data_IF_773694870063
#
_entry.id   IF_773694870063
#
_cell.length_a   1.000
_cell.length_b   1.000
_cell.length_c   1.000
_cell.angle_alpha   90.00
_cell.angle_beta   90.00
_cell.angle_gamma   90.00
#
_symmetry.space_group_name_H-M   'P 1'
#
loop_
_entity.id
_entity.type
_entity.pdbx_description
1 polymer ?
#
# COMPACT_ATOMS: atom_id res chain seq x y z
N UNK A 1 -7.70 -8.64 -16.71
CA UNK A 1 -7.20 -8.34 -14.98
C UNK A 1 -8.35 -8.62 -14.60
N UNK A 2 -8.65 -9.78 -14.44
CA UNK A 2 -10.17 -9.66 -13.72
C UNK A 2 -9.83 -9.61 -11.85
N UNK A 3 -10.54 -8.31 -11.49
CA UNK A 3 -10.28 -8.06 -10.60
C UNK A 3 -11.34 -8.05 -8.91
N UNK A 4 -10.71 -9.66 -9.02
CA UNK A 4 -11.67 -10.23 -7.93
C UNK A 4 -11.20 -9.51 -6.21
N UNK A 5 -10.15 -9.16 -6.25
CA UNK A 5 -9.91 -7.78 -4.97
C UNK A 5 -11.23 -6.92 -4.78
N UNK A 6 -11.98 -6.22 -5.63
CA UNK A 6 -12.78 -5.33 -6.16
C UNK A 6 -14.23 -5.76 -5.97
N UNK A 7 -14.38 -6.85 -5.83
CA UNK A 7 -15.52 -7.59 -5.71
C UNK A 7 -15.55 -8.34 -4.47
N UNK A 8 -14.19 -9.57 -3.94
CA UNK A 8 -14.21 -10.24 -2.90
C UNK A 8 -14.18 -9.82 -1.57
N UNK A 9 -13.32 -8.46 -1.66
CA UNK A 9 -12.80 -7.56 -0.22
C UNK A 9 -13.76 -7.12 -0.08
N UNK A 10 -14.80 -6.28 -0.63
CA UNK A 10 -16.02 -5.74 -0.55
C UNK A 10 -16.78 -6.47 -0.52
N UNK A 11 -17.18 -7.60 -0.52
CA UNK A 11 -18.08 -9.22 -0.19
C UNK A 11 -18.01 -9.69 1.27
N UNK A 12 -17.06 -9.52 1.53
CA UNK A 12 -16.35 -10.02 3.10
C UNK A 12 -16.56 -9.03 3.89
N UNK A 13 -16.27 -7.43 3.79
CA UNK A 13 -16.20 -6.41 4.43
C UNK A 13 -17.77 -5.89 4.12
N UNK A 14 -18.98 -6.55 3.80
CA UNK A 14 -20.11 -6.38 4.18
C UNK A 14 -20.70 -7.29 4.91
N UNK A 15 -20.24 -8.00 5.02
CA UNK A 15 -20.51 -9.42 6.28
C UNK A 15 -19.74 -9.19 7.44
N UNK A 16 -18.44 -8.81 7.78
CA UNK A 16 -17.68 -8.66 8.55
C UNK A 16 -16.76 -7.19 9.04
N UNK A 17 -16.70 -7.01 10.08
CA UNK A 17 -16.31 -6.19 10.10
C UNK A 17 -14.81 -5.80 8.99
N UNK A 18 -14.54 -4.51 9.43
CA UNK A 18 -13.79 -3.84 8.04
C UNK A 18 -13.06 -2.70 8.27
N UNK A 19 -11.82 -2.39 8.02
CA UNK A 19 -11.63 -0.91 8.07
C UNK A 19 -10.28 -0.68 6.40
N UNK A 20 -11.04 0.44 6.14
CA UNK A 20 -10.04 1.40 4.96
C UNK A 20 -9.02 1.69 5.40
N UNK A 21 -7.74 1.72 4.49
CA UNK A 21 -6.84 2.42 4.94
C UNK A 21 -6.09 3.55 3.58
N UNK A 22 -5.39 4.17 3.66
CA UNK A 22 -4.34 4.70 2.60
C UNK A 22 -3.29 4.94 2.43
N UNK A 23 -2.42 4.76 2.19
CA UNK A 23 -1.18 4.16 2.05
C UNK A 23 -0.32 5.26 1.23
N UNK A 24 0.13 6.77 1.70
CA UNK A 24 0.48 7.85 1.37
C UNK A 24 2.09 7.20 0.94
N UNK A 25 2.29 7.97 -0.47
CA UNK A 25 3.28 8.06 -1.09
C UNK A 25 3.74 6.55 -1.52
N UNK A 26 3.18 5.94 -1.71
CA UNK A 26 2.97 4.42 -1.80
C UNK A 26 4.65 4.25 -2.37
N UNK A 27 4.70 4.74 -3.53
CA UNK A 27 6.09 4.42 -4.93
C UNK A 27 7.16 4.61 -4.15
N UNK A 28 7.32 5.79 -3.32
CA UNK A 28 8.12 6.53 -2.64
C UNK A 28 8.89 5.39 -1.55
N UNK A 29 8.33 4.81 -1.22
CA UNK A 29 8.81 3.84 -0.46
C UNK A 29 9.45 2.65 -0.55
N UNK A 30 9.39 2.72 -1.84
CA UNK A 30 10.05 1.49 -2.41
C UNK A 30 11.18 2.10 -2.74
N UNK A 31 13.08 1.39 -2.61
CA UNK A 31 13.99 1.75 -3.66
C UNK A 31 13.69 1.94 -5.07
N UNK A 32 14.64 2.56 -5.95
CA UNK A 32 14.91 2.24 -6.98
C UNK A 32 16.02 1.21 -7.26
N UNK A 33 16.18 0.59 -8.57
CA UNK A 33 16.78 -0.49 -9.08
C UNK A 33 18.29 -0.08 -8.78
N UNK A 34 19.16 -0.61 -8.25
CA UNK A 34 20.71 -0.24 -7.98
C UNK A 34 21.17 0.36 -9.09
N UNK A 35 21.16 -0.80 -10.29
CA UNK A 35 21.58 -0.46 -11.03
C UNK A 35 21.26 0.30 -12.21
N UNK A 36 20.04 1.26 -12.22
CA UNK A 36 19.49 1.91 -12.98
C UNK A 36 19.93 3.34 -12.08
N UNK A 37 20.57 4.40 -12.62
CA UNK A 37 21.20 5.43 -12.46
C UNK A 37 20.19 6.65 -12.59
N UNK A 38 19.15 7.68 -11.85
CA UNK A 38 18.15 7.99 -12.50
C UNK A 38 19.00 9.64 -12.13
N UNK A 39 19.78 10.67 -12.50
CA UNK A 39 20.14 11.74 -12.13
C UNK A 39 18.79 12.87 -12.56
N UNK A 40 18.17 13.73 -11.53
CA UNK A 40 17.20 14.91 -11.72
C UNK A 40 17.67 16.20 -12.00
N UNK A 41 17.44 16.81 -13.01
CA UNK A 41 17.73 18.32 -12.82
C UNK A 41 17.01 19.30 -11.09
N UNK A 42 18.10 20.05 -11.21
CA UNK A 42 18.01 20.89 -9.83
C UNK A 42 16.75 21.73 -10.36
N UNK A 43 15.70 22.10 -9.85
CA UNK A 43 14.73 23.13 -10.52
C UNK A 43 15.15 24.22 -10.07
N UNK A 44 14.44 25.11 -10.29
CA UNK A 44 14.71 26.76 -10.41
C UNK A 44 15.02 26.74 -8.64
N UNK A 45 14.10 26.64 -8.37
CA UNK A 45 13.60 26.90 -6.62
C UNK A 45 14.04 26.43 -5.84
N UNK A 46 15.13 25.30 -6.03
CA UNK A 46 16.36 24.96 -5.40
C UNK A 46 17.52 25.71 -5.20
N UNK A 47 17.53 25.93 -4.23
CA UNK A 47 19.07 26.84 -3.80
C UNK A 47 20.28 25.96 -3.31
N UNK A 48 21.00 26.05 -4.92
CA UNK A 48 22.61 25.04 -4.65
C UNK A 48 23.53 26.24 -3.86
N UNK A 49 23.93 26.14 -3.02
CA UNK A 49 24.76 27.77 -3.17
C UNK A 49 26.22 26.99 -3.03
N UNK A 50 27.38 27.78 -2.50
CA UNK A 50 28.34 27.70 -3.21
C UNK A 50 29.34 26.86 -3.01
N UNK A 51 28.81 26.96 -1.42
CA UNK A 51 29.65 25.96 -0.45
C UNK A 51 29.41 24.47 -0.66
N UNK A 52 27.82 23.97 -1.26
CA UNK A 52 27.43 22.85 -2.10
C UNK A 52 28.33 22.62 -2.81
N UNK A 53 27.83 23.42 -3.86
CA UNK A 53 29.12 23.52 -5.56
C UNK A 53 30.32 22.97 -5.24
N UNK A 54 31.40 23.89 -4.60
CA UNK A 54 32.56 23.44 -3.97
C UNK A 54 32.48 22.11 -3.13
N UNK A 55 31.62 21.32 -2.39
CA UNK A 55 31.74 20.05 -1.88
C UNK A 55 31.75 19.17 -2.91
N UNK A 56 30.96 19.65 -3.70
CA UNK A 56 30.47 18.45 -4.65
C UNK A 56 31.50 18.66 -6.04
N UNK A 57 32.65 19.25 -6.29
CA UNK A 57 33.44 19.73 -6.74
C UNK A 57 33.24 20.34 -8.26
N UNK A 58 31.87 20.64 -8.30
CA UNK A 58 30.82 21.44 -9.50
C UNK A 58 31.82 22.71 -9.50
N UNK A 59 31.87 23.24 -11.08
CA UNK A 59 31.97 24.48 -11.44
C UNK A 59 31.11 25.54 -11.46
N UNK A 60 29.55 25.01 -11.34
CA UNK A 60 28.58 25.87 -10.81
C UNK A 60 27.15 25.23 -10.64
N UNK A 61 26.20 25.71 -10.54
CA UNK A 61 25.08 25.28 -10.10
C UNK A 61 24.16 24.49 -11.27
N UNK A 62 24.78 24.12 -12.50
CA UNK A 62 23.84 23.71 -13.58
C UNK A 62 25.21 22.07 -13.91
N UNK A 63 25.94 22.30 -13.30
CA UNK A 63 26.74 21.02 -12.60
C UNK A 63 26.36 20.04 -12.28
N UNK A 64 25.35 20.30 -10.97
CA UNK A 64 25.06 19.66 -10.12
C UNK A 64 23.46 19.03 -10.92
N UNK A 65 23.58 17.67 -10.38
CA UNK A 65 22.07 16.65 -10.39
C UNK A 65 21.66 16.34 -8.73
N UNK A 66 20.51 15.95 -8.91
CA UNK A 66 19.75 15.16 -7.96
C UNK A 66 20.02 13.43 -8.08
N UNK A 67 20.83 12.68 -7.42
CA UNK A 67 20.63 11.33 -7.81
C UNK A 67 19.36 10.82 -6.78
N UNK A 68 18.24 10.80 -7.49
CA UNK A 68 17.20 9.44 -7.29
C UNK A 68 17.29 8.36 -6.32
N UNK A 69 17.38 8.54 -5.28
CA UNK A 69 17.53 7.15 -4.32
C UNK A 69 16.04 6.30 -3.96
N UNK A 70 14.95 6.97 -4.36
CA UNK A 70 13.93 5.93 -4.09
C UNK A 70 12.96 5.75 -5.14
N UNK A 71 12.11 4.82 -5.82
CA UNK A 71 11.52 4.92 -6.46
C UNK A 71 10.36 6.10 -6.98
N UNK A 72 9.93 6.64 -8.02
CA UNK A 72 9.06 7.67 -8.62
C UNK A 72 7.47 7.23 -8.90
N UNK A 73 6.84 8.24 -9.17
CA UNK A 73 5.40 7.98 -9.75
C UNK A 73 6.04 8.54 -11.36
N UNK A 74 5.50 7.77 -12.45
CA UNK A 74 6.06 7.79 -13.81
C UNK A 74 7.33 6.98 -14.08
N UNK A 75 7.85 6.41 -12.94
CA UNK A 75 8.96 5.08 -13.60
C UNK A 75 8.01 4.03 -13.90
N UNK A 76 8.65 3.50 -14.69
CA UNK A 76 8.00 2.18 -15.89
C UNK A 76 7.98 0.95 -14.91
N UNK A 77 9.15 1.42 -13.88
CA UNK A 77 9.04 -0.10 -12.93
C UNK A 77 8.44 0.52 -11.43
N UNK A 78 7.85 1.64 -10.96
CA UNK A 78 7.22 1.85 -10.20
C UNK A 78 6.03 1.19 -9.19
N UNK A 79 5.35 0.29 -10.20
CA UNK A 79 4.17 -0.26 -9.58
C UNK A 79 4.66 -1.47 -9.26
N UNK A 80 6.00 -2.31 -9.81
CA UNK A 80 6.90 -3.48 -9.79
C UNK A 80 7.42 -3.23 -8.34
N UNK A 81 8.27 -2.68 -7.91
CA UNK A 81 9.22 -1.93 -7.00
C UNK A 81 7.96 -2.05 -5.61
N UNK A 82 6.86 -1.63 -6.12
CA UNK A 82 6.09 -1.08 -5.41
C UNK A 82 5.48 -2.47 -4.33
N UNK A 83 4.85 -2.79 -5.58
CA UNK A 83 4.42 -4.40 -5.17
C UNK A 83 5.34 -5.34 -4.42
N UNK A 84 6.55 -5.34 -5.00
CA UNK A 84 7.84 -6.11 -3.96
C UNK A 84 8.06 -6.00 -2.64
N UNK A 85 7.62 -4.57 -2.26
CA UNK A 85 7.94 -4.29 -0.76
C UNK A 85 6.91 -4.29 -0.37
N UNK A 86 5.47 -4.16 -0.81
CA UNK A 86 4.40 -4.60 -0.40
C UNK A 86 4.37 -5.89 0.28
N UNK A 87 4.33 -6.77 -0.96
CA UNK A 87 4.34 -8.67 -0.68
C UNK A 87 5.28 -8.81 0.32
N UNK A 88 6.80 -8.48 0.30
CA UNK A 88 7.14 -9.06 1.44
C UNK A 88 7.02 -8.45 2.71
N UNK A 89 6.52 -7.03 3.23
CA UNK A 89 6.59 -6.72 4.04
C UNK A 89 4.70 -7.35 5.10
N UNK A 90 3.77 -7.88 4.25
CA UNK A 90 2.70 -8.40 4.05
C UNK A 90 2.92 -10.21 4.20
N UNK A 91 4.13 -10.42 3.51
CA UNK A 91 4.71 -11.97 4.00
C UNK A 91 4.99 -12.43 5.16
N UNK A 92 5.95 -11.39 5.67
CA UNK A 92 6.26 -10.89 7.03
C UNK A 92 5.84 -10.98 8.19
N UNK A 93 4.37 -9.81 7.76
CA UNK A 93 3.43 -9.93 8.95
C UNK A 93 2.55 -11.47 8.55
N UNK A 94 2.91 -12.29 8.16
CA UNK A 94 2.17 -13.30 8.16
C UNK A 94 1.38 -13.74 7.08
N UNK A 95 0.80 -12.68 6.14
CA UNK A 95 0.01 -13.14 5.30
C UNK A 95 0.21 -13.48 3.93
N UNK A 96 -0.82 -14.71 3.48
CA UNK A 96 -0.23 -15.62 2.48
C UNK A 96 -1.29 -14.50 1.17
N UNK A 97 -0.41 -14.82 -0.05
CA UNK A 97 -0.96 -13.94 -1.23
C UNK A 97 -2.21 -15.05 -1.92
N UNK A 98 -3.12 -14.50 -2.16
CA UNK A 98 -3.70 -15.09 -3.06
C UNK A 98 -3.35 -15.31 -4.59
N UNK A 99 -2.87 -16.40 -5.10
CA UNK A 99 -2.31 -17.21 -6.64
C UNK A 99 -3.72 -16.47 -7.51
N UNK A 100 -4.50 -16.56 -7.42
CA UNK A 100 -5.63 -15.91 -8.52
C UNK A 100 -5.97 -14.55 -8.44
N UNK A 101 -5.63 -13.83 -7.16
CA UNK A 101 -5.41 -12.41 -7.03
C UNK A 101 -4.55 -11.63 -6.48
N UNK A 102 -3.27 -11.29 -7.48
CA UNK A 102 -2.54 -10.91 -6.56
C UNK A 102 -2.57 -9.34 -5.24
N UNK A 103 -3.29 -8.75 -5.75
CA UNK A 103 -3.89 -7.72 -4.60
C UNK A 103 -4.75 -8.19 -3.34
N UNK A 104 -5.05 -9.47 -3.16
CA UNK A 104 -5.62 -10.63 -1.93
C UNK A 104 -4.73 -11.57 -1.39
N UNK A 105 -4.91 -10.82 0.25
CA UNK A 105 -3.80 -11.54 1.22
C UNK A 105 -5.18 -12.15 2.26
N UNK A 106 -4.77 -13.32 3.04
CA UNK A 106 -4.95 -14.08 4.00
C UNK A 106 -4.23 -14.35 4.72
N UNK A 107 -4.72 -14.49 5.81
CA UNK A 107 -3.94 -14.99 7.24
C UNK A 107 -5.08 -15.23 7.82
N UNK A 108 -4.67 -16.56 8.30
CA UNK A 108 -5.50 -17.53 9.06
C UNK A 108 -5.38 -17.45 10.60
N UNK A 109 -5.73 -17.76 11.71
CA UNK A 109 -5.74 -18.39 13.06
C UNK A 109 -6.56 -19.47 13.36
N UNK A 110 -6.21 -19.83 14.75
CA UNK A 110 -7.52 -20.98 15.20
C UNK A 110 -8.65 -20.31 15.00
N UNK A 111 -8.97 -19.04 15.42
CA UNK A 111 -10.21 -18.18 15.67
C UNK A 111 -10.94 -17.52 14.64
N UNK A 112 -9.71 -16.96 13.85
CA UNK A 112 -10.38 -15.55 12.84
C UNK A 112 -9.48 -16.01 11.53
N UNK A 113 -10.38 -15.68 10.30
CA UNK A 113 -9.92 -15.50 9.07
C UNK A 113 -9.44 -13.89 8.75
N UNK A 114 -8.59 -13.09 8.65
CA UNK A 114 -8.68 -12.23 8.01
C UNK A 114 -7.96 -11.86 6.52
N UNK A 115 -8.60 -10.89 5.98
CA UNK A 115 -8.42 -10.84 4.43
C UNK A 115 -8.13 -9.51 4.32
N UNK A 116 -6.85 -9.18 3.39
CA UNK A 116 -6.62 -7.49 3.02
C UNK A 116 -6.73 -7.87 1.89
N UNK A 117 -7.30 -6.76 1.37
CA UNK A 117 -7.40 -6.03 0.11
C UNK A 117 -6.14 -4.87 -0.34
N UNK A 118 -5.10 -4.66 -0.84
CA UNK A 118 -4.83 -3.92 -1.67
C UNK A 118 -4.69 -3.35 -3.16
N UNK A 119 -4.69 -2.17 -3.18
CA UNK A 119 -4.62 -1.88 -4.73
C UNK A 119 -4.23 -0.43 -4.22
N UNK A 120 -3.01 -0.58 -4.81
CA UNK A 120 -1.95 0.56 -5.61
C UNK A 120 -1.60 1.14 -3.90
N UNK A 121 -2.27 2.29 -3.38
CA UNK A 121 -2.33 3.18 -2.08
C UNK A 121 -3.49 2.83 -1.14
N UNK A 122 -4.43 2.04 -1.55
CA UNK A 122 -5.45 1.58 -0.73
C UNK A 122 -5.63 0.29 -0.38
N UNK A 123 -5.93 0.34 1.02
CA UNK A 123 -6.28 -0.73 1.84
C UNK A 123 -7.50 -0.97 2.38
N UNK A 124 -7.95 -2.46 2.21
CA UNK A 124 -8.92 -2.88 3.23
C UNK A 124 -9.05 -4.03 3.85
N UNK A 125 -8.72 -3.98 5.29
CA UNK A 125 -8.97 -5.08 6.06
C UNK A 125 -9.82 -5.54 6.44
N UNK A 126 -10.79 -6.85 6.48
CA UNK A 126 -11.36 -7.59 6.98
C UNK A 126 -11.57 -8.79 7.86
N UNK A 127 -12.15 -9.12 8.56
CA UNK A 127 -11.64 -10.26 9.47
C UNK A 127 -13.33 -11.00 9.91
N UNK A 128 -12.96 -12.47 10.44
CA UNK A 128 -14.60 -12.60 11.05
C UNK A 128 -14.62 -12.24 12.61
N UNK A 129 -13.63 -11.44 13.11
CA UNK A 129 -13.84 -10.67 14.49
C UNK A 129 -13.09 -9.43 14.80
N UNK A 130 -13.61 -8.48 14.99
CA UNK A 130 -13.05 -6.74 15.41
C UNK A 130 -11.73 -6.89 15.44
N UNK A 131 -11.18 -7.70 16.70
CA UNK A 131 -9.85 -7.51 16.98
C UNK A 131 -8.93 -8.07 15.98
N UNK A 132 -9.14 -9.06 15.05
CA UNK A 132 -8.68 -9.75 13.80
C UNK A 132 -8.62 -8.76 12.91
N UNK A 133 -9.64 -7.38 12.86
CA UNK A 133 -9.31 -6.36 11.88
C UNK A 133 -8.18 -5.71 12.20
N UNK A 134 -8.05 -5.32 13.52
CA UNK A 134 -6.96 -4.14 14.12
C UNK A 134 -5.89 -4.86 14.06
N UNK A 135 -5.54 -6.15 14.20
CA UNK A 135 -4.18 -6.63 14.11
C UNK A 135 -3.72 -6.61 13.01
N UNK A 136 -4.93 -6.98 11.73
CA UNK A 136 -4.40 -7.22 10.48
C UNK A 136 -3.94 -5.40 10.10
N UNK A 137 -5.02 -4.71 10.30
CA UNK A 137 -4.32 -3.35 10.14
C UNK A 137 -3.15 -2.45 10.47
N UNK A 138 -2.82 -3.01 12.31
CA UNK A 138 -1.82 -2.42 12.69
C UNK A 138 -0.40 -3.51 11.78
N UNK A 139 -0.05 -4.81 11.12
CA UNK A 139 0.49 -5.47 10.57
C UNK A 139 0.95 -4.69 9.29
N UNK A 140 -0.31 -3.98 8.53
CA UNK A 140 -0.13 -3.01 7.79
C UNK A 140 0.39 -1.34 7.73
N UNK A 141 0.67 -1.10 9.45
CA UNK A 141 1.10 -0.23 9.64
C UNK A 141 2.78 -0.18 9.01
N UNK A 142 3.53 -0.96 9.26
CA UNK A 142 4.92 -0.71 8.44
C UNK A 142 4.83 0.48 7.37
N UNK A 143 3.63 0.30 6.48
CA UNK A 143 4.14 0.55 5.46
C UNK A 143 3.10 2.23 5.73
N UNK A 144 3.38 2.84 6.86
CA UNK A 144 2.58 3.88 7.16
C UNK A 144 1.00 4.47 6.54
N UNK A 145 0.13 3.02 6.65
CA UNK A 145 -1.02 2.76 6.29
C UNK A 145 -1.87 4.02 7.50
N UNK A 146 -2.60 5.13 6.52
CA UNK A 146 -3.27 5.72 7.56
C UNK A 146 -4.82 5.15 7.66
N UNK A 147 -5.04 5.23 9.06
CA UNK A 147 -6.66 4.81 8.99
C UNK A 147 -7.91 5.53 8.67
N UNK A 148 -8.32 5.40 7.84
CA UNK A 148 -9.82 6.07 7.24
C UNK A 148 -10.61 5.48 7.73
N UNK A 149 -11.44 5.14 8.65
CA UNK A 149 -12.10 4.45 9.21
C UNK A 149 -13.46 3.36 8.67
N UNK A 150 -14.45 3.31 9.20
CA UNK A 150 -15.49 2.14 8.33
C UNK A 150 -15.25 2.15 6.86
N UNK A 151 -15.66 1.40 6.34
CA UNK A 151 -15.35 1.30 4.65
C UNK A 151 -17.00 1.77 4.38
N UNK A 152 -17.29 2.70 3.30
CA UNK A 152 -18.87 2.99 2.80
C UNK A 152 -18.35 2.63 1.19
N UNK A 153 -17.04 2.87 0.84
CA UNK A 153 -16.86 3.04 -0.41
C UNK A 153 -15.56 2.35 -0.79
N UNK A 154 -15.05 1.35 -1.37
CA UNK A 154 -13.69 0.80 -1.74
C UNK A 154 -13.68 0.53 -3.33
N UNK A 155 -12.91 1.25 -4.26
CA UNK A 155 -12.30 0.64 -5.33
C UNK A 155 -13.87 1.00 -6.50
N UNK A 156 -14.67 2.44 -5.94
CA UNK A 156 -15.66 2.47 -6.67
C UNK A 156 -17.02 1.64 -6.44
N UNK A 157 -16.79 1.07 -5.60
CA UNK A 157 -18.15 -0.43 -5.17
C UNK A 157 -17.82 0.46 -4.01
N UNK A 158 -19.71 0.59 -3.48
CA UNK A 158 -20.54 0.55 -2.70
C UNK A 158 -20.34 -0.51 -1.17
N UNK A 159 -19.81 -0.18 -0.30
CA UNK A 159 -19.56 -1.54 0.79
C UNK A 159 -20.74 -1.22 1.67
N UNK A 160 -21.84 -2.03 1.74
CA UNK A 160 -23.12 -1.44 2.61
C UNK A 160 -22.93 -3.02 3.83
N UNK A 161 -23.25 -2.90 4.90
CA UNK A 161 -22.52 -3.97 6.12
C UNK A 161 -24.38 -4.19 6.09
N UNK A 162 -24.18 -5.51 5.87
CA UNK A 162 -25.83 -6.45 6.10
C UNK A 162 -25.71 -6.10 7.61
N UNK A 163 -26.62 -6.44 8.52
CA UNK A 163 -27.38 -6.68 9.73
C UNK A 163 -27.61 -8.18 10.01
N UNK A 164 -26.27 -8.97 10.92
CA UNK A 164 -26.36 -9.88 10.72
C UNK A 164 -27.11 -10.69 12.10
N UNK A 165 -28.20 -9.52 11.62
CA UNK A 165 -29.42 -10.13 13.16
C UNK A 165 -31.30 -10.69 12.70
N UNK A 166 -30.55 -11.29 11.25
CA UNK A 166 -31.61 -11.81 11.09
C UNK A 166 -31.43 -13.32 10.41
N UNK A 167 -30.90 -14.48 11.24
CA UNK A 167 -31.31 -15.77 10.81
C UNK A 167 -31.34 -16.52 12.36
N UNK A 168 -32.41 -16.31 12.29
CA UNK A 168 -33.42 -16.60 13.83
C UNK A 168 -33.92 -18.10 13.06
N UNK A 169 -33.22 -19.44 13.56
CA UNK A 169 -33.76 -20.64 12.89
C UNK A 169 -35.33 -21.09 13.49
N UNK A 170 -36.26 -21.31 12.60
CA UNK A 170 -37.11 -21.98 13.69
C UNK A 170 -37.12 -23.19 14.06
#
# INVERSE_FOLDING_TARGET
>A
MDTSTVKVTPGFAATWPAKHGDIPNAYVKADKENDLEILLHVSSGMDINDELQKKLGATNANKVALDLKKSLYGLKQAGRLWNQLLHASLSDAGFTQCISDICLYFKRNEKDLTAAGVYVNISLVTATGAAAVERGFISIALLSNKNLGSVSKFLGTRVMARDVHTYAPD
#
